data_IF_456221291831
#
_entry.id   IF_456221291831
#
_cell.length_a   1.000
_cell.length_b   1.000
_cell.length_c   1.000
_cell.angle_alpha   90.00
_cell.angle_beta   90.00
_cell.angle_gamma   90.00
#
_symmetry.space_group_name_H-M   'P 1'
#
loop_
_entity.id
_entity.type
_entity.pdbx_description
1 polymer ?
#
# COMPACT_ATOMS: atom_id res chain seq x y z
N UNK A 1 58.70 23.18 4.94
CA UNK A 1 58.39 23.98 5.82
C UNK A 1 57.52 25.07 5.34
N UNK A 2 56.36 24.79 6.73
CA UNK A 2 56.06 24.44 7.54
C UNK A 2 54.36 24.76 7.73
N UNK A 3 53.33 24.61 7.79
CA UNK A 3 52.61 23.72 8.71
C UNK A 3 52.46 24.65 9.84
N UNK A 4 50.84 24.26 10.46
CA UNK A 4 49.72 24.93 11.17
C UNK A 4 48.50 25.22 10.36
N UNK A 5 47.69 24.89 10.31
CA UNK A 5 46.43 24.27 11.62
C UNK A 5 45.74 25.16 12.55
N UNK A 6 44.90 25.10 12.39
CA UNK A 6 43.49 24.60 13.37
C UNK A 6 42.10 24.60 12.73
N UNK A 7 41.77 23.48 13.60
CA UNK A 7 40.01 23.12 13.53
C UNK A 7 39.44 24.09 14.20
N UNK A 8 37.78 24.32 13.66
CA UNK A 8 36.78 24.29 14.69
C UNK A 8 35.47 23.28 14.01
N UNK A 9 35.50 22.51 14.64
CA UNK A 9 34.02 21.51 14.56
C UNK A 9 32.93 22.30 15.30
N UNK A 10 32.43 22.66 14.31
CA UNK A 10 30.76 22.36 15.13
C UNK A 10 29.86 21.52 14.01
N UNK A 11 29.42 20.14 14.64
CA UNK A 11 28.44 19.34 14.66
C UNK A 11 26.97 20.02 14.68
N UNK A 12 26.12 20.54 14.24
CA UNK A 12 24.91 20.50 14.50
C UNK A 12 24.32 19.92 13.46
N UNK A 13 23.55 18.76 14.13
CA UNK A 13 22.96 17.72 13.69
C UNK A 13 21.42 18.42 13.48
N UNK A 14 20.79 19.64 13.17
CA UNK A 14 19.81 19.61 13.22
C UNK A 14 18.98 19.15 12.00
N UNK A 15 18.75 17.58 12.72
CA UNK A 15 17.66 17.00 11.72
C UNK A 15 16.65 17.92 11.50
N UNK A 16 16.52 18.35 10.71
CA UNK A 16 14.91 18.74 10.46
C UNK A 16 13.65 18.01 10.32
N UNK A 17 12.86 17.79 10.84
CA UNK A 17 12.38 16.95 11.52
C UNK A 17 11.16 17.60 10.49
N UNK A 18 10.87 16.94 9.11
CA UNK A 18 9.60 17.45 8.27
C UNK A 18 8.60 16.96 8.71
N UNK A 19 8.23 17.94 9.50
CA UNK A 19 6.50 17.36 9.47
C UNK A 19 5.95 17.28 8.56
N UNK A 20 5.56 15.97 8.14
CA UNK A 20 4.53 16.06 6.21
C UNK A 20 3.45 15.88 7.09
N UNK A 21 2.56 17.55 6.92
CA UNK A 21 1.32 17.14 6.87
C UNK A 21 0.49 16.26 5.89
N UNK A 22 0.03 15.49 6.40
CA UNK A 22 -0.94 14.21 5.73
C UNK A 22 -2.07 14.57 5.62
N UNK A 23 -2.86 15.54 4.75
CA UNK A 23 -4.01 15.99 4.55
C UNK A 23 -5.08 14.97 3.78
N UNK A 24 -5.42 13.98 4.68
CA UNK A 24 -6.34 12.83 3.80
C UNK A 24 -7.42 13.93 3.37
N UNK A 25 -7.56 14.06 2.07
CA UNK A 25 -8.54 14.38 1.37
C UNK A 25 -9.52 13.43 0.84
N UNK A 26 -10.67 13.24 0.83
CA UNK A 26 -11.38 12.51 0.59
C UNK A 26 -12.20 12.90 -0.09
N UNK A 27 -11.39 12.83 -1.54
CA UNK A 27 -12.25 13.13 -3.08
C UNK A 27 -13.72 12.76 -3.01
N UNK A 28 -15.09 13.47 -2.67
CA UNK A 28 -16.44 13.60 -2.86
C UNK A 28 -16.91 13.87 -4.23
N UNK A 29 -16.22 14.40 -5.10
CA UNK A 29 -16.64 14.88 -6.35
C UNK A 29 -16.93 14.00 -7.33
N UNK A 30 -18.52 13.07 -7.10
CA UNK A 30 -18.96 12.69 -8.58
C UNK A 30 -18.88 11.14 -8.11
N UNK A 31 -19.52 10.68 -7.31
CA UNK A 31 -20.56 9.32 -7.76
C UNK A 31 -19.99 8.35 -9.02
N UNK A 32 -19.33 7.48 -9.51
CA UNK A 32 -19.12 7.47 -10.56
C UNK A 32 -20.51 6.58 -11.37
N UNK A 33 -20.72 7.12 -12.37
CA UNK A 33 -21.94 7.08 -13.26
C UNK A 33 -21.97 5.24 -13.48
N UNK A 34 -23.08 5.12 -13.83
CA UNK A 34 -23.58 3.60 -13.66
C UNK A 34 -22.81 2.71 -14.52
N UNK A 35 -21.92 3.41 -15.76
CA UNK A 35 -20.96 2.21 -17.02
C UNK A 35 -19.97 2.49 -16.82
N UNK A 36 -19.27 3.66 -15.85
CA UNK A 36 -18.07 3.93 -14.91
C UNK A 36 -18.04 2.89 -14.20
N UNK A 37 -19.18 2.56 -13.22
CA UNK A 37 -19.29 1.23 -12.26
C UNK A 37 -18.90 -0.45 -12.78
N UNK A 38 -19.17 -0.06 -13.89
CA UNK A 38 -19.43 -1.56 -15.00
C UNK A 38 -17.94 -1.69 -15.44
N UNK A 39 -17.23 -0.55 -16.16
CA UNK A 39 -15.76 -0.49 -16.59
C UNK A 39 -14.95 -0.83 -15.36
N UNK A 40 -15.08 -0.36 -14.18
CA UNK A 40 -14.29 -0.79 -13.19
C UNK A 40 -14.53 -1.99 -12.37
N UNK A 41 -15.49 -2.41 -12.76
CA UNK A 41 -15.79 -3.86 -12.17
C UNK A 41 -15.55 -4.81 -13.49
N UNK A 42 -15.36 -4.38 -14.24
CA UNK A 42 -14.50 -5.52 -15.64
C UNK A 42 -13.25 -5.36 -15.17
N UNK A 43 -12.70 -4.11 -15.41
CA UNK A 43 -11.49 -4.11 -14.99
C UNK A 43 -10.44 -4.68 -13.50
N UNK A 44 -11.24 -4.83 -12.49
CA UNK A 44 -10.74 -5.51 -11.32
C UNK A 44 -10.99 -6.87 -11.69
N UNK A 45 -12.23 -7.29 -12.45
CA UNK A 45 -11.53 -8.44 -12.76
C UNK A 45 -10.68 -8.66 -13.40
N UNK A 46 -10.13 -7.89 -14.69
CA UNK A 46 -8.84 -8.28 -15.35
C UNK A 46 -7.48 -8.18 -14.96
N UNK A 47 -7.80 -7.39 -14.02
CA UNK A 47 -6.04 -6.47 -13.11
C UNK A 47 -6.11 -7.66 -11.80
N UNK A 48 -7.45 -8.75 -11.44
CA UNK A 48 -7.25 -9.44 -10.40
C UNK A 48 -6.51 -10.85 -10.30
N UNK A 49 -4.88 -10.76 -10.27
CA UNK A 49 -4.20 -11.79 -10.33
C UNK A 49 -3.97 -12.75 -9.08
N UNK A 50 -4.81 -11.67 -8.11
CA UNK A 50 -4.48 -12.47 -7.02
C UNK A 50 -5.24 -13.76 -6.32
N UNK A 51 -5.72 -14.33 -7.06
CA UNK A 51 -6.03 -16.06 -6.81
C UNK A 51 -4.96 -16.96 -7.13
N UNK A 52 -3.94 -16.27 -7.47
CA UNK A 52 -2.53 -17.21 -8.05
C UNK A 52 -1.67 -16.66 -6.33
N UNK A 53 -2.12 -17.96 -5.82
CA UNK A 53 -1.73 -18.29 -4.40
C UNK A 53 -1.15 -19.84 -4.97
N UNK A 54 0.32 -19.77 -4.55
CA UNK A 54 0.80 -21.17 -4.45
C UNK A 54 0.36 -21.59 -2.80
N UNK A 55 -0.10 -22.92 -2.35
CA UNK A 55 -0.91 -23.39 -1.55
C UNK A 55 0.20 -23.30 0.02
N UNK A 56 1.58 -22.46 -0.39
CA UNK A 56 1.93 -22.35 0.85
C UNK A 56 1.80 -20.83 1.35
N UNK A 57 1.49 -20.17 0.67
CA UNK A 57 1.80 -18.61 0.61
C UNK A 57 0.97 -17.55 1.41
N UNK A 58 1.42 -17.29 2.60
CA UNK A 58 0.38 -16.63 3.22
C UNK A 58 0.04 -15.25 2.61
N UNK A 59 0.76 -14.71 1.36
CA UNK A 59 0.16 -13.05 0.82
C UNK A 59 0.08 -14.03 -0.47
N UNK A 60 -0.69 -12.81 -1.23
CA UNK A 60 -1.60 -12.93 -2.58
C UNK A 60 -0.17 -12.91 -3.12
N UNK A 61 0.33 -13.31 -4.95
CA UNK A 61 1.38 -12.75 -5.66
C UNK A 61 0.64 -11.83 -6.09
N UNK A 62 -0.49 -11.19 -5.89
CA UNK A 62 -0.95 -10.01 -7.04
C UNK A 62 -0.08 -8.84 -7.40
N UNK A 63 -0.27 -8.30 -8.58
CA UNK A 63 0.33 -7.47 -9.44
C UNK A 63 -0.26 -6.18 -8.65
N UNK A 64 1.22 -5.69 -8.71
CA UNK A 64 1.22 -4.15 -8.52
C UNK A 64 1.18 -3.23 -9.74
N UNK A 65 0.63 -1.99 -10.00
CA UNK A 65 0.50 -1.44 -11.39
C UNK A 65 1.08 0.12 -11.11
N UNK A 66 1.63 0.58 -11.88
CA UNK A 66 2.21 2.16 -12.09
C UNK A 66 1.57 2.90 -13.08
N UNK A 67 1.05 3.84 -12.81
CA UNK A 67 0.90 4.57 -14.68
C UNK A 67 1.28 6.52 -14.18
N UNK A 68 2.50 6.69 -14.89
CA UNK A 68 3.24 8.07 -15.22
C UNK A 68 1.49 9.46 -15.26
N UNK A 69 1.82 9.86 -14.89
CA UNK A 69 0.70 11.17 -14.39
C UNK A 69 0.39 12.16 -15.93
N UNK A 70 1.76 12.31 -16.31
CA UNK A 70 1.36 12.81 -17.80
C UNK A 70 0.90 11.79 -18.87
N UNK A 71 0.46 10.48 -18.29
CA UNK A 71 0.00 9.45 -19.65
C UNK A 71 -1.63 9.23 -19.37
N UNK A 72 -1.83 8.70 -20.76
CA UNK A 72 -3.17 8.56 -20.94
C UNK A 72 -3.78 7.32 -20.26
N UNK A 73 -4.38 7.31 -19.20
CA UNK A 73 -4.93 5.86 -18.80
C UNK A 73 -5.40 4.98 -19.67
N UNK A 74 -4.78 3.83 -19.61
CA UNK A 74 -5.50 2.56 -20.50
C UNK A 74 -6.86 1.81 -20.03
N UNK A 75 -6.86 1.72 -18.84
CA UNK A 75 -8.12 1.48 -18.37
C UNK A 75 -9.30 2.17 -17.48
N UNK A 76 -10.16 2.03 -16.96
CA UNK A 76 -10.69 2.68 -15.71
C UNK A 76 -10.24 2.54 -14.13
N UNK A 77 -9.63 1.45 -13.94
CA UNK A 77 -8.92 1.74 -12.63
C UNK A 77 -7.29 2.65 -13.06
N UNK A 78 -7.04 2.57 -14.12
CA UNK A 78 -5.63 4.24 -14.18
C UNK A 78 -6.33 5.29 -13.92
N UNK A 79 -7.42 5.52 -14.87
CA UNK A 79 -8.47 6.50 -14.70
C UNK A 79 -8.69 7.00 -13.47
N UNK A 80 -9.36 6.25 -12.42
CA UNK A 80 -9.82 6.23 -11.08
C UNK A 80 -8.49 6.68 -10.55
N UNK A 81 -7.58 6.07 -10.32
CA UNK A 81 -5.67 6.56 -9.51
C UNK A 81 -5.27 7.56 -10.00
N UNK A 82 -5.39 8.15 -11.55
CA UNK A 82 -5.10 8.95 -11.89
C UNK A 82 -5.54 10.06 -11.17
N UNK A 83 -7.43 10.31 -11.34
CA UNK A 83 -8.01 10.89 -10.76
C UNK A 83 -7.46 11.46 -9.06
N UNK A 84 -7.31 10.27 -8.20
CA UNK A 84 -7.23 9.86 -6.96
C UNK A 84 -5.59 11.31 -7.05
N UNK A 85 -5.11 11.03 -7.47
CA UNK A 85 -3.50 11.29 -7.84
C UNK A 85 -3.76 12.78 -8.12
N UNK A 86 -4.59 13.18 -9.21
CA UNK A 86 -4.34 14.57 -9.40
C UNK A 86 -5.11 15.67 -8.24
N UNK A 87 -6.14 15.27 -7.43
CA UNK A 87 -6.87 15.45 -6.43
C UNK A 87 -6.15 15.84 -5.37
N UNK A 88 -4.76 14.88 -4.90
CA UNK A 88 -3.98 15.13 -4.12
C UNK A 88 -2.82 16.52 -4.70
N UNK A 89 -2.33 15.94 -5.89
CA UNK A 89 -1.37 16.48 -6.45
C UNK A 89 -1.14 18.11 -7.04
N UNK A 90 -2.54 18.36 -7.37
CA UNK A 90 -2.56 19.35 -7.94
C UNK A 90 -2.62 20.81 -7.54
N UNK A 91 -2.55 20.70 -6.27
CA UNK A 91 -2.87 21.91 -5.45
C UNK A 91 -1.38 22.03 -4.61
N UNK A 92 -0.10 21.71 -5.13
CA UNK A 92 1.11 21.30 -4.74
C UNK A 92 2.04 22.57 -5.86
N UNK A 93 3.22 22.87 -5.25
CA UNK A 93 3.66 23.89 -5.62
C UNK A 93 5.12 23.26 -6.64
N UNK A 94 5.04 23.17 -7.99
CA UNK A 94 5.73 22.75 -9.01
C UNK A 94 7.27 23.02 -8.26
N UNK A 95 7.91 23.97 -7.64
CA UNK A 95 9.42 23.81 -7.14
C UNK A 95 9.27 22.60 -6.23
N UNK A 96 8.38 21.99 -5.42
CA UNK A 96 8.55 21.26 -4.40
C UNK A 96 7.91 20.09 -5.04
N UNK A 97 7.54 19.94 -5.87
CA UNK A 97 6.84 18.81 -6.59
C UNK A 97 6.63 18.74 -8.15
N UNK A 98 7.36 17.20 -9.10
CA UNK A 98 7.72 17.11 -10.37
C UNK A 98 6.73 16.10 -10.70
N UNK A 99 5.32 17.18 -11.88
CA UNK A 99 4.56 15.96 -12.02
C UNK A 99 4.88 14.92 -12.93
N UNK A 100 6.26 15.24 -13.74
CA UNK A 100 6.50 14.41 -14.96
C UNK A 100 7.18 13.22 -14.84
N UNK A 101 7.40 13.72 -13.04
CA UNK A 101 8.63 12.40 -12.76
C UNK A 101 7.45 12.09 -11.80
N UNK A 102 6.18 11.79 -11.47
CA UNK A 102 5.65 11.30 -10.43
C UNK A 102 4.35 10.47 -11.13
N UNK A 103 3.17 9.69 -10.47
CA UNK A 103 2.29 9.06 -10.77
C UNK A 103 1.68 8.19 -9.69
N UNK A 104 0.61 7.08 -10.17
CA UNK A 104 -0.16 6.52 -9.38
C UNK A 104 -0.01 4.97 -9.35
N UNK A 105 0.82 4.71 -7.92
CA UNK A 105 0.83 3.19 -8.06
C UNK A 105 -0.68 2.25 -7.28
N UNK A 106 -1.10 2.21 -8.14
CA UNK A 106 -2.50 1.08 -7.34
C UNK A 106 -2.14 -0.64 -7.72
N UNK A 107 -2.69 -1.56 -6.94
CA UNK A 107 -2.78 -2.80 -6.28
C UNK A 107 -4.43 -3.44 -6.23
N UNK A 108 -4.71 -4.66 -6.79
CA UNK A 108 -6.59 -5.03 -5.92
C UNK A 108 -6.02 -5.71 -5.33
N UNK A 109 -7.25 -5.72 -3.78
CA UNK A 109 -7.26 -6.16 -2.86
C UNK A 109 -8.61 -7.15 -2.67
N UNK A 110 -8.31 -8.41 -2.62
CA UNK A 110 -10.40 -9.19 -2.93
C UNK A 110 -9.97 -9.61 -0.90
N UNK A 111 -11.25 -8.83 -0.55
CA UNK A 111 -11.98 -9.13 1.11
C UNK A 111 -12.94 -10.05 0.70
N UNK A 112 -12.87 -11.70 0.93
CA UNK A 112 -13.52 -12.27 1.30
C UNK A 112 -14.37 -11.91 2.56
N UNK A 113 -15.91 -12.19 2.00
CA UNK A 113 -16.33 -11.54 3.09
C UNK A 113 -16.68 -13.00 4.15
N UNK A 114 -16.38 -13.95 3.97
CA UNK A 114 -16.60 -15.70 4.75
C UNK A 114 -15.11 -16.01 5.32
N UNK A 115 -14.06 -15.38 5.08
CA UNK A 115 -12.63 -16.00 5.81
C UNK A 115 -12.93 -16.59 6.86
N UNK A 116 -13.16 -17.90 7.42
CA UNK A 116 -13.27 -18.66 8.48
C UNK A 116 -11.97 -18.69 9.37
N UNK A 117 -10.89 -17.80 9.39
CA UNK A 117 -10.18 -17.45 10.58
C UNK A 117 -10.13 -16.03 11.46
N UNK A 118 -11.67 -15.32 10.62
CA UNK A 118 -11.82 -14.33 11.60
C UNK A 118 -12.76 -14.71 12.99
N UNK A 119 -12.91 -16.12 13.01
CA UNK A 119 -12.91 -16.57 14.18
C UNK A 119 -11.87 -16.85 15.62
N UNK A 120 -11.52 -15.53 16.15
CA UNK A 120 -10.36 -15.10 17.21
C UNK A 120 -11.52 -16.08 17.94
N UNK A 121 -11.55 -17.42 18.75
CA UNK A 121 -11.79 -18.29 19.79
C UNK A 121 -10.69 -18.38 20.37
N UNK A 122 -9.70 -17.56 20.79
CA UNK A 122 -8.97 -17.43 21.26
C UNK A 122 -9.22 -18.29 23.32
N UNK A 123 -9.93 -19.29 22.79
CA UNK A 123 -10.30 -20.05 24.35
C UNK A 123 -9.03 -21.01 24.46
N UNK A 124 -7.95 -20.76 24.95
CA UNK A 124 -6.93 -21.30 25.44
C UNK A 124 -7.33 -22.61 26.44
N UNK A 125 -7.45 -23.51 25.33
CA UNK A 125 -7.20 -25.23 25.85
C UNK A 125 -6.06 -25.34 26.55
N UNK A 126 -5.68 -25.20 28.05
CA UNK A 126 -4.57 -25.68 28.54
C UNK A 126 -5.35 -26.22 29.85
N UNK A 127 -4.90 -27.74 29.27
CA UNK A 127 -5.12 -29.06 29.84
C UNK A 127 -4.39 -29.80 29.49
N UNK A 128 -2.94 -29.42 29.65
CA UNK A 128 -1.85 -30.45 30.25
C UNK A 128 -1.90 -31.06 31.05
N UNK A 129 -2.46 -32.47 31.56
CA UNK A 129 -1.96 -33.21 32.63
C UNK A 129 -1.23 -34.61 32.13
N UNK A 130 0.10 -34.35 32.06
CA UNK A 130 0.88 -35.59 31.79
C UNK A 130 0.51 -36.46 32.77
N UNK A 131 0.69 -38.40 32.80
CA UNK A 131 1.48 -39.29 33.55
C UNK A 131 1.49 -40.17 32.43
N UNK A 132 2.38 -40.97 32.31
CA UNK A 132 3.32 -41.82 32.68
C UNK A 132 2.80 -42.97 32.50
N UNK A 133 3.62 -43.88 32.41
CA UNK A 133 4.45 -44.96 31.99
C UNK A 133 4.34 -46.26 32.50
N UNK A 134 5.15 -47.18 31.64
CA UNK A 134 5.05 -48.99 31.71
C UNK A 134 4.51 -49.67 30.92
N UNK A 135 5.66 -50.36 30.09
CA UNK A 135 6.24 -51.14 30.28
C UNK A 135 5.69 -52.90 29.49
N UNK A 136 6.09 -53.13 28.62
CA UNK A 136 6.72 -54.77 28.52
C UNK A 136 5.69 -55.60 28.58
N UNK A 137 5.17 -56.56 27.47
CA UNK A 137 5.41 -57.68 27.19
C UNK A 137 5.35 -57.90 25.91
#
# INVERSE_FOLDING_TARGET
NTNTNSSNNNDDGSSSHVVVATTTTSSSSSLPTAQQKRMLVEDCELAFTARTREESDAYSSGSTYFVPSVMKPRCALEALALNIFHAHTDHLDPKHFNKEQSGAEWWTLLLDSNHPDDNDNDSKDDNDSKEEEEEEE
#
